data_IF_714350774391
#
_entry.id   IF_714350774391
#
_cell.length_a   1.000
_cell.length_b   1.000
_cell.length_c   1.000
_cell.angle_alpha   90.00
_cell.angle_beta   90.00
_cell.angle_gamma   90.00
#
_symmetry.space_group_name_H-M   'P 1'
#
loop_
_entity.id
_entity.type
_entity.pdbx_description
1 polymer ?
#
# COMPACT_ATOMS: atom_id res chain seq x y z
N UNK A 1 -5.79 11.03 5.83
CA UNK A 1 -5.76 11.72 4.32
C UNK A 1 -7.50 11.96 4.47
N UNK A 2 -7.49 13.37 3.93
CA UNK A 2 -8.63 14.13 3.61
C UNK A 2 -8.58 14.38 2.30
N UNK A 3 -9.30 13.67 1.36
CA UNK A 3 -9.63 13.81 0.20
C UNK A 3 -10.93 14.77 0.01
N UNK A 4 -10.83 16.02 -0.06
CA UNK A 4 -11.61 16.61 -1.01
C UNK A 4 -11.80 16.42 -2.59
N UNK A 5 -12.65 16.16 -3.85
CA UNK A 5 -12.09 16.13 -4.69
C UNK A 5 -13.25 17.13 -5.93
N UNK A 6 -13.42 17.84 -5.53
CA UNK A 6 -13.60 19.38 -5.63
C UNK A 6 -14.90 19.70 -6.94
N UNK A 7 -15.60 18.47 -7.23
CA UNK A 7 -16.69 18.02 -8.33
C UNK A 7 -15.59 17.41 -9.31
N UNK A 8 -14.56 16.74 -9.01
CA UNK A 8 -14.21 16.04 -9.72
C UNK A 8 -14.88 14.47 -10.11
N UNK A 9 -15.45 13.94 -11.23
CA UNK A 9 -15.93 12.68 -11.28
C UNK A 9 -17.13 11.97 -10.39
N UNK A 10 -17.87 13.36 -9.57
CA UNK A 10 -19.11 12.88 -8.68
C UNK A 10 -18.41 12.62 -7.53
N UNK A 11 -16.96 12.26 -7.56
CA UNK A 11 -16.33 11.17 -6.12
C UNK A 11 -16.97 12.34 -4.63
N UNK A 12 -17.17 11.18 -3.85
CA UNK A 12 -17.56 11.41 -2.38
C UNK A 12 -15.95 12.04 -1.87
N UNK A 13 -16.46 13.43 -1.03
CA UNK A 13 -15.38 13.93 0.00
C UNK A 13 -15.40 12.62 1.37
N UNK A 14 -14.24 12.72 1.45
CA UNK A 14 -13.79 11.39 2.33
C UNK A 14 -12.81 11.83 3.48
N UNK A 15 -13.21 11.52 4.34
CA UNK A 15 -11.74 11.64 5.89
C UNK A 15 -11.75 10.34 6.29
N UNK A 16 -10.48 10.25 6.43
CA UNK A 16 -9.89 8.39 6.96
C UNK A 16 -8.63 8.63 7.22
N UNK A 17 -8.03 7.46 7.95
CA UNK A 17 -6.39 7.22 7.97
C UNK A 17 -6.29 6.19 7.18
N UNK A 18 -5.14 6.04 6.89
CA UNK A 18 -4.80 4.84 5.73
C UNK A 18 -3.05 4.46 6.79
N UNK A 19 -3.44 3.06 7.04
CA UNK A 19 -1.91 2.44 7.39
C UNK A 19 -1.21 1.09 7.22
N UNK A 20 -0.09 0.87 6.45
CA UNK A 20 0.46 0.01 5.96
C UNK A 20 1.67 0.15 6.75
N UNK A 21 2.08 -1.85 7.09
CA UNK A 21 3.09 -1.77 7.95
C UNK A 21 3.56 -3.22 6.72
N UNK A 22 4.82 -3.44 6.65
CA UNK A 22 5.43 -4.20 5.61
C UNK A 22 6.90 -4.71 6.82
N UNK A 23 6.83 -6.08 6.45
CA UNK A 23 7.99 -6.81 7.16
C UNK A 23 8.68 -7.24 5.85
N UNK A 24 9.76 -7.09 5.84
CA UNK A 24 10.17 -7.64 4.08
C UNK A 24 12.05 -7.87 4.72
N UNK A 25 12.36 -9.93 5.25
CA UNK A 25 13.54 -9.87 4.81
C UNK A 25 14.08 -10.12 3.81
N UNK A 26 15.31 -9.35 3.31
CA UNK A 26 16.00 -8.98 2.83
C UNK A 26 16.88 -9.71 2.53
N UNK A 27 17.61 -9.67 1.48
CA UNK A 27 18.98 -10.20 0.85
C UNK A 27 19.05 -9.21 -0.24
N UNK A 28 20.54 -8.64 -0.12
CA UNK A 28 21.51 -7.76 -0.44
C UNK A 28 22.55 -8.59 -0.74
N UNK A 29 22.84 -8.59 -2.74
CA UNK A 29 24.32 -8.66 -2.51
C UNK A 29 25.52 -8.62 -2.38
N UNK A 30 25.08 -6.70 -1.53
CA UNK A 30 26.48 -6.03 -1.11
C UNK A 30 26.05 -5.33 0.34
N UNK A 31 26.88 -4.57 0.54
CA UNK A 31 26.71 -3.88 2.27
C UNK A 31 25.15 -3.21 2.56
N UNK A 32 24.42 -4.67 3.52
CA UNK A 32 23.01 -4.45 4.12
C UNK A 32 22.80 -3.18 4.51
N UNK A 33 23.89 -2.99 4.95
CA UNK A 33 23.62 -1.25 5.71
C UNK A 33 23.11 -0.09 4.60
N UNK A 34 23.67 -0.42 3.59
CA UNK A 34 23.23 0.70 2.27
C UNK A 34 21.92 0.82 1.95
N UNK A 35 21.28 1.77 2.07
CA UNK A 35 19.89 1.91 1.27
C UNK A 35 20.11 1.64 -0.07
N UNK A 36 20.69 2.23 -0.77
CA UNK A 36 21.18 2.46 -2.23
C UNK A 36 21.95 1.11 -2.97
N UNK A 37 22.39 0.30 -2.05
CA UNK A 37 22.78 -0.78 -2.29
C UNK A 37 21.82 -2.31 -3.02
N UNK A 38 22.02 -2.21 -4.52
CA UNK A 38 20.94 -3.36 -5.43
C UNK A 38 22.20 -3.97 -5.67
N UNK A 39 21.88 -5.53 -6.57
CA UNK A 39 20.55 -5.99 -6.48
C UNK A 39 20.00 -6.43 -5.17
N UNK A 40 18.75 -6.37 -4.93
CA UNK A 40 18.37 -6.76 -3.28
C UNK A 40 17.06 -7.72 -3.72
N UNK A 41 16.58 -8.98 -3.28
CA UNK A 41 16.08 -9.64 -3.16
C UNK A 41 15.24 -9.70 -1.97
N UNK A 42 13.48 -9.66 -1.90
CA UNK A 42 12.69 -9.37 -0.91
C UNK A 42 11.76 -10.45 -0.59
N UNK A 43 11.39 -11.06 0.35
CA UNK A 43 10.25 -11.50 1.23
C UNK A 43 9.34 -10.83 1.46
N UNK A 44 8.23 -10.15 1.44
CA UNK A 44 7.70 -9.34 1.94
C UNK A 44 5.86 -9.99 2.58
N UNK A 45 5.35 -9.70 3.56
CA UNK A 45 4.57 -9.30 4.47
C UNK A 45 4.36 -8.10 4.37
N UNK A 46 2.92 -7.90 4.46
CA UNK A 46 2.43 -6.25 4.05
C UNK A 46 1.05 -6.72 4.72
N UNK A 47 0.47 -5.56 6.01
CA UNK A 47 -0.67 -5.54 6.44
C UNK A 47 -0.88 -3.93 6.42
N UNK A 48 -2.36 -4.11 5.57
CA UNK A 48 -3.07 -2.41 5.24
C UNK A 48 -3.92 -2.62 5.72
N UNK A 49 -4.17 -1.37 7.16
CA UNK A 49 -5.50 -1.01 7.26
C UNK A 49 -6.61 0.29 7.39
N UNK A 50 -7.30 0.45 6.99
CA UNK A 50 -7.54 2.16 7.10
C UNK A 50 -9.00 1.94 7.17
N UNK A 51 -9.46 3.14 7.05
CA UNK A 51 -11.04 3.78 7.67
C UNK A 51 -12.09 3.93 6.62
N UNK A 52 -13.14 2.93 6.73
CA UNK A 52 -14.34 2.19 5.93
C UNK A 52 -15.01 3.65 5.58
N UNK A 53 -14.81 4.92 5.65
CA UNK A 53 -15.38 6.01 4.97
C UNK A 53 -14.38 6.11 3.88
N UNK A 54 -13.42 5.41 3.52
CA UNK A 54 -12.12 5.88 2.38
C UNK A 54 -12.63 4.81 1.60
N UNK A 55 -13.77 3.46 1.70
CA UNK A 55 -14.25 3.04 0.47
C UNK A 55 -15.36 3.64 -0.48
N UNK A 56 -15.38 4.33 0.05
CA UNK A 56 -16.71 5.31 -0.48
C UNK A 56 -16.26 6.70 -1.18
N UNK A 57 -15.07 6.73 -1.56
CA UNK A 57 -14.76 7.60 -2.44
C UNK A 57 -15.03 7.91 -3.57
N UNK A 58 -14.82 6.45 -4.03
CA UNK A 58 -15.86 6.20 -5.76
C UNK A 58 -15.85 4.50 -5.48
N UNK A 59 -16.76 4.62 -6.83
CA UNK A 59 -17.39 3.24 -6.59
C UNK A 59 -16.39 2.03 -7.52
N UNK A 60 -15.46 2.70 -8.44
CA UNK A 60 -14.25 2.31 -9.30
C UNK A 60 -12.97 2.07 -8.64
N UNK A 61 -12.70 2.58 -7.02
CA UNK A 61 -11.61 2.97 -6.19
C UNK A 61 -11.19 1.40 -6.17
N UNK A 62 -9.81 1.29 -5.91
CA UNK A 62 -9.46 -0.29 -5.44
C UNK A 62 -9.69 -0.14 -3.54
N UNK A 63 -9.78 0.69 -2.91
CA UNK A 63 -10.34 0.64 -1.42
C UNK A 63 -12.20 0.79 -1.62
N UNK A 64 -12.70 -0.46 -0.88
CA UNK A 64 -13.85 -1.09 -1.12
C UNK A 64 -14.62 -1.78 -2.08
N UNK A 65 -13.40 -2.37 -2.78
CA UNK A 65 -13.74 -3.27 -4.33
C UNK A 65 -13.61 -4.52 -3.57
N UNK A 66 -14.48 -5.53 -4.81
CA UNK A 66 -14.65 -6.80 -4.20
C UNK A 66 -13.46 -7.56 -3.64
N UNK A 67 -13.44 -8.09 -2.21
CA UNK A 67 -12.36 -8.62 -1.52
C UNK A 67 -11.68 -7.88 -0.82
N UNK A 68 -11.59 -6.38 -1.11
CA UNK A 68 -10.43 -5.49 -0.58
C UNK A 68 -10.96 -4.20 0.26
N UNK A 69 -11.65 -4.71 1.22
CA UNK A 69 -12.69 -3.48 2.26
C UNK A 69 -11.25 -3.61 3.10
N UNK A 70 -11.85 -2.09 3.87
CA UNK A 70 -11.50 -1.50 5.20
C UNK A 70 -12.06 -2.99 6.47
N UNK A 71 -10.50 -3.19 7.32
CA UNK A 71 -10.80 -3.82 8.30
C UNK A 71 -9.23 -4.84 8.76
N UNK A 72 -8.29 -4.41 7.81
CA UNK A 72 -6.85 -5.21 8.01
C UNK A 72 -6.95 -6.38 6.94
N UNK A 73 -6.47 -5.73 5.76
CA UNK A 73 -5.98 -6.79 4.45
C UNK A 73 -4.38 -7.10 4.57
N UNK A 74 -4.15 -8.41 4.45
CA UNK A 74 -2.64 -9.10 4.47
C UNK A 74 -2.20 -9.73 2.85
N UNK A 75 -1.00 -8.72 2.67
CA UNK A 75 -0.65 -8.75 0.89
C UNK A 75 0.59 -9.83 1.25
N UNK A 76 1.56 -10.77 0.90
CA UNK A 76 2.80 -11.29 0.87
C UNK A 76 3.09 -11.69 -0.43
N UNK A 77 4.18 -11.50 -0.33
CA UNK A 77 5.23 -11.76 -2.10
C UNK A 77 6.63 -11.94 -2.06
N UNK A 78 7.06 -12.06 -3.05
CA UNK A 78 8.63 -11.71 -3.23
C UNK A 78 8.83 -11.13 -4.87
N UNK A 79 9.65 -9.89 -4.40
CA UNK A 79 10.21 -9.34 -5.28
C UNK A 79 11.73 -8.89 -5.57
N UNK A 80 12.13 -8.46 -6.50
CA UNK A 80 13.79 -8.67 -6.76
C UNK A 80 13.51 -7.32 -7.46
N UNK A 81 14.74 -5.95 -7.22
CA UNK A 81 14.96 -5.12 -7.56
C UNK A 81 16.27 -4.45 -7.66
N UNK A 82 16.85 -3.73 -8.95
CA UNK A 82 17.72 -3.71 -9.54
C UNK A 82 17.76 -2.39 -10.57
N UNK A 83 19.26 -2.01 -10.36
CA UNK A 83 19.43 -0.44 -11.29
C UNK A 83 20.99 -0.92 -11.44
N UNK A 84 21.62 0.36 -12.54
CA UNK A 84 22.96 0.09 -12.98
C UNK A 84 23.38 1.49 -13.46
#
# INVERSE_FOLDING_TARGET
MDLNPEGYKDRNAVNGSFYKLTFAPTLKASKIGDFFSRPELRLFATWMDWSSKLDHYASDDAFGSSGFNAGGEWNFGVQMETWF
#
